data_IF_337146845420
#
_entry.id   IF_337146845420
#
_cell.length_a   1.000
_cell.length_b   1.000
_cell.length_c   1.000
_cell.angle_alpha   90.00
_cell.angle_beta   90.00
_cell.angle_gamma   90.00
#
_symmetry.space_group_name_H-M   'P 1'
#
loop_
_entity.id
_entity.type
_entity.pdbx_description
1 polymer ?
#
# COMPACT_ATOMS: atom_id res chain seq x y z
N UNK A 1 -4.09 14.50 -14.45
CA UNK A 1 -4.23 14.99 -13.09
C UNK A 1 -2.95 13.51 -12.70
N UNK A 2 -1.95 14.07 -11.88
CA UNK A 2 -1.24 13.58 -10.75
C UNK A 2 -1.65 12.84 -9.57
N UNK A 3 -1.38 11.28 -9.34
CA UNK A 3 -2.36 10.99 -8.05
C UNK A 3 -1.33 12.20 -7.07
N UNK A 4 -1.72 12.17 -5.40
CA UNK A 4 -1.54 12.72 -4.54
C UNK A 4 -1.07 11.72 -3.74
N UNK A 5 0.17 12.05 -2.58
CA UNK A 5 0.09 10.64 -1.06
C UNK A 5 -0.65 10.85 -0.60
N UNK A 6 -1.65 11.66 -0.63
CA UNK A 6 -2.98 11.75 0.28
C UNK A 6 -3.94 10.41 -0.02
N UNK A 7 -3.95 10.51 -1.73
CA UNK A 7 -5.08 9.65 -2.33
C UNK A 7 -4.45 8.27 -2.18
N UNK A 8 -2.79 8.13 -2.39
CA UNK A 8 -2.50 6.55 -2.57
C UNK A 8 -2.78 6.03 -0.43
N UNK A 9 -2.48 7.40 0.20
CA UNK A 9 -2.71 7.12 1.72
C UNK A 9 -4.12 6.17 2.07
N UNK A 10 -5.13 6.92 1.91
CA UNK A 10 -6.09 6.73 1.78
C UNK A 10 -6.92 5.60 1.15
N UNK A 11 -6.44 5.44 -0.24
CA UNK A 11 -6.49 3.86 -0.82
C UNK A 11 -5.45 2.80 0.03
N UNK A 12 -4.32 3.28 0.68
CA UNK A 12 -4.14 1.75 1.79
C UNK A 12 -4.62 1.79 2.68
N UNK A 13 -5.35 2.68 3.25
CA UNK A 13 -6.37 2.71 4.53
C UNK A 13 -7.66 1.67 4.45
N UNK A 14 -7.81 1.23 2.92
CA UNK A 14 -8.93 0.52 3.01
C UNK A 14 -8.66 -0.62 2.89
N UNK A 15 -7.40 -1.08 2.72
CA UNK A 15 -6.23 -2.43 2.59
C UNK A 15 -6.23 -2.82 4.27
N UNK A 16 -6.96 -4.09 4.47
CA UNK A 16 -6.92 -4.86 5.49
C UNK A 16 -6.41 -6.24 5.34
N UNK A 17 -5.62 -6.34 6.62
CA UNK A 17 -4.52 -7.55 6.90
C UNK A 17 -5.00 -8.82 7.30
N UNK A 18 -5.31 -9.63 6.28
CA UNK A 18 -5.99 -10.88 6.98
C UNK A 18 -5.31 -11.69 8.40
N UNK A 19 -5.84 -11.71 9.23
CA UNK A 19 -5.36 -11.77 10.62
C UNK A 19 -5.12 -10.74 11.61
N UNK A 20 -5.30 -9.52 11.50
CA UNK A 20 -4.68 -8.23 11.73
C UNK A 20 -5.84 -7.90 12.22
N UNK A 21 -6.69 -6.76 13.47
CA UNK A 21 -7.77 -6.00 13.61
C UNK A 21 -7.20 -5.00 13.10
N UNK A 22 -6.95 -3.99 11.91
CA UNK A 22 -6.45 -2.90 11.24
C UNK A 22 -6.31 -2.88 9.64
N UNK A 23 -6.27 -1.28 9.27
CA UNK A 23 -5.68 -1.35 8.13
C UNK A 23 -3.95 -1.36 8.10
N UNK A 24 -3.39 -1.70 6.79
CA UNK A 24 -1.98 -1.46 6.94
C UNK A 24 -1.48 -0.10 7.58
N UNK A 25 -2.18 1.12 7.46
CA UNK A 25 -1.82 2.69 7.54
C UNK A 25 -2.05 2.61 8.82
N UNK A 26 -3.52 2.02 9.79
CA UNK A 26 -3.42 2.13 11.41
C UNK A 26 -2.59 1.39 11.98
N UNK A 27 -2.24 0.12 11.25
CA UNK A 27 -1.25 -0.57 12.10
C UNK A 27 0.25 -0.77 11.83
N UNK A 28 0.36 0.99 11.30
CA UNK A 28 2.09 1.27 10.80
C UNK A 28 2.96 0.44 10.38
N UNK A 29 2.44 -0.25 9.52
CA UNK A 29 2.57 -1.19 8.43
C UNK A 29 3.68 -0.69 6.90
N UNK A 30 2.68 0.52 6.70
CA UNK A 30 3.49 1.25 5.37
C UNK A 30 4.17 2.65 5.88
N UNK A 31 5.23 2.72 5.15
CA UNK A 31 6.49 3.83 5.44
C UNK A 31 6.66 4.44 3.81
N UNK A 32 7.51 4.91 3.88
CA UNK A 32 7.87 6.23 2.35
C UNK A 32 7.48 5.93 1.50
N UNK A 33 6.10 6.42 1.46
CA UNK A 33 4.89 6.99 0.76
C UNK A 33 5.98 7.92 -1.05
N UNK A 34 6.35 7.45 -1.49
CA UNK A 34 6.87 8.18 -3.23
C UNK A 34 5.73 8.34 -3.86
N UNK A 35 5.27 9.42 -4.55
CA UNK A 35 4.95 9.72 -5.58
C UNK A 35 5.64 10.30 -6.69
N UNK A 36 6.01 10.07 -7.92
CA UNK A 36 6.84 10.78 -9.11
C UNK A 36 5.90 10.33 -10.21
N UNK A 37 5.64 11.10 -11.32
CA UNK A 37 5.26 11.23 -12.44
C UNK A 37 4.48 9.76 -12.68
N UNK A 38 3.30 9.72 -11.74
CA UNK A 38 2.32 8.63 -11.61
C UNK A 38 2.94 7.23 -11.50
N UNK A 39 4.29 7.26 -11.17
CA UNK A 39 4.50 6.08 -10.42
C UNK A 39 4.24 6.61 -8.83
N UNK A 40 3.81 5.27 -8.01
CA UNK A 40 4.02 5.03 -6.77
C UNK A 40 5.03 4.44 -6.22
N UNK A 41 6.07 4.41 -5.34
CA UNK A 41 6.51 3.58 -4.25
C UNK A 41 6.34 3.33 -2.87
N UNK A 42 6.08 2.60 -1.89
CA UNK A 42 5.80 2.67 -0.70
C UNK A 42 6.91 1.11 0.01
N UNK A 43 6.75 0.69 0.79
CA UNK A 43 7.54 0.21 1.59
C UNK A 43 6.36 -0.43 2.48
N UNK A 44 6.17 -1.83 2.76
CA UNK A 44 5.31 -2.86 3.57
C UNK A 44 6.02 -3.02 4.31
N UNK A 45 6.21 -2.62 5.87
CA UNK A 45 6.88 -3.38 7.10
C UNK A 45 6.35 -4.49 7.50
N UNK A 46 6.27 -5.73 6.84
CA UNK A 46 5.66 -7.26 7.43
C UNK A 46 6.78 -7.84 8.46
N UNK A 47 6.59 -8.21 9.82
CA UNK A 47 7.19 -9.42 10.17
C UNK A 47 7.42 -10.60 9.43
N UNK A 48 8.79 -10.96 9.08
CA UNK A 48 9.41 -12.44 8.41
C UNK A 48 8.58 -13.65 8.72
N UNK A 49 8.33 -13.43 10.10
CA UNK A 49 7.14 -15.03 9.97
C UNK A 49 5.97 -15.01 9.80
N UNK A 50 5.43 -14.17 8.92
CA UNK A 50 3.78 -13.63 8.98
C UNK A 50 4.06 -13.25 7.18
N UNK A 51 5.23 -13.22 6.80
CA UNK A 51 5.42 -12.98 5.32
C UNK A 51 4.76 -13.45 5.03
N UNK A 52 4.89 -15.18 4.39
CA UNK A 52 3.87 -15.51 3.47
C UNK A 52 2.38 -15.62 4.03
N UNK A 53 2.08 -15.47 4.82
CA UNK A 53 0.64 -14.80 4.92
C UNK A 53 0.21 -13.39 4.64
N UNK A 54 0.95 -12.66 4.67
CA UNK A 54 0.56 -11.16 4.31
C UNK A 54 1.25 -10.71 2.92
N UNK A 55 1.94 -11.59 2.33
CA UNK A 55 2.04 -11.90 0.66
C UNK A 55 1.14 -11.21 -0.28
N UNK A 56 -0.33 -11.50 0.25
CA UNK A 56 -1.73 -11.22 -0.19
C UNK A 56 -2.29 -10.10 0.03
N UNK A 57 -1.54 -9.34 1.17
CA UNK A 57 -1.96 -8.03 1.50
C UNK A 57 -1.15 -7.00 0.41
N UNK A 58 0.55 -7.29 0.60
CA UNK A 58 0.93 -6.41 -0.30
C UNK A 58 0.27 -6.39 -1.55
N UNK A 59 -0.15 -7.86 -2.56
CA UNK A 59 -0.67 -7.61 -3.71
C UNK A 59 -1.92 -6.30 -3.10
N UNK A 60 -3.10 -7.09 -2.58
CA UNK A 60 -4.01 -5.82 -2.29
C UNK A 60 -4.08 -4.57 -2.13
N UNK A 61 -2.75 -3.98 -1.69
CA UNK A 61 -2.24 -2.73 -1.57
C UNK A 61 -1.59 -2.51 -2.74
N UNK A 62 -0.92 -3.30 -3.72
CA UNK A 62 -0.64 -2.13 -4.74
C UNK A 62 -2.08 -2.11 -5.78
N UNK A 63 -2.72 -2.89 -5.97
CA UNK A 63 -4.03 -2.98 -6.61
C UNK A 63 -4.88 -2.15 -6.21
N UNK A 64 -4.50 -1.68 -4.89
CA UNK A 64 -5.39 -0.58 -4.17
C UNK A 64 -5.33 0.71 -4.59
N UNK A 65 -4.02 0.70 -4.67
CA UNK A 65 -3.42 2.06 -5.03
C UNK A 65 -3.00 2.12 -6.80
N UNK A 66 -3.14 1.24 -7.45
CA UNK A 66 -3.24 1.18 -8.86
C UNK A 66 -4.70 1.28 -9.06
N UNK A 67 -5.35 1.29 -8.37
CA UNK A 67 -6.78 1.87 -8.77
C UNK A 67 -6.83 3.27 -8.66
N UNK A 68 -6.68 3.98 -8.25
CA UNK A 68 -6.38 5.53 -7.61
C UNK A 68 -5.55 6.23 -8.83
N UNK A 69 -7.11 7.19 -9.56
CA UNK A 69 -6.59 7.86 -11.22
C UNK A 69 -5.16 8.38 -10.93
N UNK A 70 -4.33 8.37 -12.21
CA UNK A 70 -3.42 8.90 -11.96
C UNK A 70 -2.26 8.16 -11.67
N UNK A 71 -2.55 7.15 -11.14
CA UNK A 71 -1.28 5.82 -11.18
C UNK A 71 -0.76 5.35 -12.60
N UNK A 72 0.13 4.80 -12.56
CA UNK A 72 0.99 4.24 -13.92
C UNK A 72 1.45 3.28 -13.89
N UNK A 73 1.98 3.27 -12.19
CA UNK A 73 3.11 2.17 -11.98
C UNK A 73 2.83 2.56 -10.54
N UNK A 74 3.11 0.96 -9.84
CA UNK A 74 2.64 0.78 -8.40
C UNK A 74 4.37 -0.09 -8.04
N UNK A 75 4.75 0.15 -6.95
CA UNK A 75 5.62 -0.74 -6.40
C UNK A 75 5.71 -0.58 -5.04
N UNK A 76 5.38 -2.28 -4.28
CA UNK A 76 5.54 -2.03 -2.85
C UNK A 76 6.52 -3.18 -2.69
N UNK A 77 8.00 -2.67 -1.64
CA UNK A 77 8.64 -2.98 -0.94
C UNK A 77 9.33 -3.55 0.15
#
# INVERSE_FOLDING_TARGET
MAATKEQVYEALKRVTAPGLDGDLVSLGMVSDIIVSDGKVIFSITVPAERARELEPVRKLAEDAVRAVPGVSQVMAA
#
